data_IF_744214847083
#
_entry.id   IF_744214847083
#
_cell.length_a   1.000
_cell.length_b   1.000
_cell.length_c   1.000
_cell.angle_alpha   90.00
_cell.angle_beta   90.00
_cell.angle_gamma   90.00
#
_symmetry.space_group_name_H-M   'P 1'
#
loop_
_entity.id
_entity.type
_entity.pdbx_description
1 polymer ?
#
# COMPACT_ATOMS: atom_id res chain seq x y z
N UNK A 1 -0.66 -13.42 20.63
CA UNK A 1 -1.84 -12.66 20.42
C UNK A 1 -0.94 -11.76 20.41
N UNK A 2 -1.82 -10.56 19.10
CA UNK A 2 -1.36 -9.48 19.08
C UNK A 2 -2.28 -8.17 20.43
N UNK A 3 -1.13 -7.63 20.75
CA UNK A 3 -1.72 -6.85 22.24
C UNK A 3 -2.22 -5.82 21.65
N UNK A 4 -1.44 -5.54 20.55
CA UNK A 4 -1.83 -4.07 19.97
C UNK A 4 -2.37 -4.16 18.28
N UNK A 5 -2.43 -2.84 17.60
CA UNK A 5 -2.84 -2.62 16.51
C UNK A 5 -2.58 -1.76 15.75
N UNK A 6 -1.59 -1.66 14.54
CA UNK A 6 -0.97 -0.55 13.84
C UNK A 6 -2.24 0.02 13.09
N UNK A 7 -1.93 1.71 13.03
CA UNK A 7 -2.92 2.15 12.04
C UNK A 7 -2.09 2.99 11.43
N UNK A 8 -2.08 3.03 9.75
CA UNK A 8 -1.28 3.72 9.28
C UNK A 8 -2.41 4.55 8.48
N UNK A 9 -1.68 5.80 8.34
CA UNK A 9 -2.56 7.20 8.04
C UNK A 9 -1.57 8.39 6.70
N UNK A 10 -1.87 8.26 5.70
CA UNK A 10 -1.40 9.58 4.64
C UNK A 10 -1.63 10.59 4.78
N UNK A 11 -0.47 11.51 5.28
CA UNK A 11 -1.12 13.00 5.52
C UNK A 11 -1.47 13.59 4.26
N UNK A 12 -0.35 13.05 2.83
CA UNK A 12 -0.68 13.85 1.68
C UNK A 12 -1.01 12.49 0.75
N UNK A 13 -2.07 12.80 -0.67
CA UNK A 13 -2.84 12.28 -1.72
C UNK A 13 -1.54 11.44 -2.20
N UNK A 14 -0.17 11.72 -2.27
CA UNK A 14 1.24 11.13 -2.74
C UNK A 14 0.96 9.77 -1.93
N UNK A 15 1.13 9.91 -0.84
CA UNK A 15 1.31 8.43 0.45
C UNK A 15 -0.14 8.05 0.05
N UNK A 16 -1.18 8.57 0.04
CA UNK A 16 -2.69 7.55 -0.05
C UNK A 16 -2.85 6.94 -1.18
N UNK A 17 -1.86 7.35 -2.23
CA UNK A 17 -1.76 6.64 -3.58
C UNK A 17 -1.05 5.28 -3.42
N UNK A 18 0.77 5.96 -3.20
CA UNK A 18 1.14 4.76 -2.63
C UNK A 18 0.96 3.49 -2.20
N UNK A 19 -0.06 3.91 -0.47
CA UNK A 19 -0.71 2.96 0.32
C UNK A 19 -1.49 2.24 -0.61
N UNK A 20 -2.61 2.75 -1.32
CA UNK A 20 -3.73 1.92 -1.74
C UNK A 20 -3.03 1.02 -3.34
N UNK A 21 -1.85 1.68 -3.56
CA UNK A 21 -0.79 0.30 -4.91
C UNK A 21 -0.62 -0.48 -4.15
N UNK A 22 0.02 -0.26 -2.98
CA UNK A 22 0.78 -1.60 -1.80
C UNK A 22 -0.29 -2.37 -1.54
N UNK A 23 -1.20 -2.04 -1.46
CA UNK A 23 -2.40 -2.83 -0.81
C UNK A 23 -3.20 -3.35 -1.88
N UNK A 24 -3.05 -2.89 -3.44
CA UNK A 24 -3.86 -4.06 -4.05
C UNK A 24 -2.81 -4.96 -4.87
N UNK A 25 -1.45 -4.48 -4.72
CA UNK A 25 -0.61 -5.54 -5.57
C UNK A 25 -0.54 -6.54 -4.42
N UNK A 26 -0.25 -6.99 -2.76
CA UNK A 26 -0.40 -7.55 -1.86
C UNK A 26 -1.55 -8.37 -2.35
N UNK A 27 -2.73 -7.66 -2.21
CA UNK A 27 -3.69 -8.92 -2.54
C UNK A 27 -3.86 -9.90 -3.69
N UNK A 28 -2.81 -8.84 -4.93
CA UNK A 28 -2.80 -9.65 -6.28
C UNK A 28 -2.77 -11.65 -6.07
N UNK A 29 -1.65 -11.26 -4.79
CA UNK A 29 -1.29 -12.23 -4.62
C UNK A 29 -1.74 -13.19 -3.59
N UNK A 30 -2.65 -12.61 -3.00
CA UNK A 30 -3.24 -13.00 -1.52
C UNK A 30 -4.22 -14.43 -1.29
N UNK A 31 -4.85 -14.86 -2.76
CA UNK A 31 -5.42 -16.05 -2.82
C UNK A 31 -4.80 -16.70 -4.29
N UNK A 32 -3.62 -17.10 -4.40
CA UNK A 32 -2.96 -18.00 -5.27
C UNK A 32 -3.13 -19.15 -4.35
N UNK A 33 -2.56 -20.33 -5.60
CA UNK A 33 -3.38 -20.26 -6.88
C UNK A 33 -4.53 -20.09 -7.35
N UNK A 34 -4.84 -19.52 -8.37
CA UNK A 34 -6.23 -19.26 -8.96
C UNK A 34 -7.36 -20.58 -9.03
N UNK A 35 -7.65 -21.29 -8.29
CA UNK A 35 -8.34 -22.48 -8.70
C UNK A 35 -10.11 -22.26 -9.20
N UNK A 36 -10.80 -21.07 -8.27
CA UNK A 36 -12.12 -20.91 -8.31
C UNK A 36 -12.85 -20.10 -8.73
N UNK A 37 -13.85 -19.87 -8.67
CA UNK A 37 -14.17 -18.29 -9.59
C UNK A 37 -13.98 -17.33 -8.55
N UNK A 38 -13.96 -17.48 -7.02
CA UNK A 38 -14.02 -16.40 -5.99
C UNK A 38 -12.62 -16.19 -5.78
N UNK A 39 -11.58 -17.29 -6.58
CA UNK A 39 -10.17 -16.36 -6.58
C UNK A 39 -9.79 -15.76 -7.22
N UNK A 40 -10.63 -15.79 -9.12
CA UNK A 40 -10.24 -14.76 -10.03
C UNK A 40 -11.22 -13.72 -9.85
N UNK A 41 -12.60 -13.69 -9.43
CA UNK A 41 -12.87 -12.38 -9.59
C UNK A 41 -12.17 -11.81 -8.40
N UNK A 42 -11.52 -12.12 -6.94
CA UNK A 42 -10.28 -11.37 -6.24
C UNK A 42 -9.46 -10.50 -6.80
N UNK A 43 -8.56 -11.33 -7.92
CA UNK A 43 -7.64 -11.48 -8.55
C UNK A 43 -8.46 -10.00 -9.46
N UNK A 44 -8.91 -10.52 -10.20
CA UNK A 44 -8.94 -9.57 -11.41
C UNK A 44 -9.51 -8.47 -11.08
N UNK A 45 -10.62 -8.06 -9.67
CA UNK A 45 -11.20 -7.10 -8.98
C UNK A 45 -9.57 -6.05 -8.79
N UNK A 46 -9.33 -6.55 -7.97
CA UNK A 46 -7.33 -6.12 -7.34
C UNK A 46 -6.61 -5.27 -8.66
N UNK A 47 -6.56 -6.33 -9.99
CA UNK A 47 -6.29 -5.96 -11.17
C UNK A 47 -6.77 -4.25 -11.46
N UNK A 48 -8.22 -4.46 -11.68
CA UNK A 48 -8.82 -3.68 -12.17
C UNK A 48 -8.88 -2.42 -11.57
N UNK A 49 -8.74 -2.43 -9.83
CA UNK A 49 -8.83 -1.20 -9.32
C UNK A 49 -7.48 -0.80 -9.10
N UNK A 50 -5.96 -1.35 -9.41
CA UNK A 50 -4.95 -1.13 -9.56
C UNK A 50 -4.99 -0.23 -11.44
N UNK A 51 -5.29 -0.66 -11.94
CA UNK A 51 -5.72 0.25 -13.44
C UNK A 51 -6.11 1.34 -13.48
N UNK A 52 -6.94 1.63 -12.55
CA UNK A 52 -8.11 2.65 -12.08
C UNK A 52 -7.08 3.62 -11.80
N UNK A 53 -6.15 3.22 -10.43
CA UNK A 53 -5.23 4.33 -9.84
C UNK A 53 -3.86 4.64 -10.84
N UNK A 54 -3.45 3.55 -11.82
CA UNK A 54 -2.66 4.26 -13.01
C UNK A 54 -2.99 4.62 -13.93
N UNK A 55 -4.42 5.12 -13.86
CA UNK A 55 -5.02 6.16 -15.12
C UNK A 55 -5.42 7.19 -14.47
N UNK A 56 -5.25 7.69 -13.15
CA UNK A 56 -5.32 8.59 -12.64
C UNK A 56 -4.36 9.67 -12.31
N UNK A 57 -2.81 9.22 -12.27
CA UNK A 57 -1.81 9.87 -12.15
C UNK A 57 -0.41 9.66 -12.21
N UNK A 58 0.45 9.57 -12.35
CA UNK A 58 1.72 9.61 -12.49
C UNK A 58 3.18 9.43 -11.89
N UNK A 59 2.01 8.23 -11.55
CA UNK A 59 2.73 7.08 -10.21
C UNK A 59 4.80 6.92 -10.34
N UNK A 60 4.70 6.92 -11.67
CA UNK A 60 6.26 6.79 -11.46
C UNK A 60 7.17 7.65 -11.47
N UNK A 61 6.32 8.89 -12.58
CA UNK A 61 7.51 10.36 -11.97
C UNK A 61 7.83 10.67 -10.44
N UNK A 62 6.51 10.64 -10.15
CA UNK A 62 6.55 10.58 -7.93
C UNK A 62 7.50 9.45 -7.79
N UNK A 63 7.21 8.19 -7.81
CA UNK A 63 8.42 7.32 -7.14
C UNK A 63 9.76 7.64 -7.71
N UNK A 64 10.00 8.16 -8.68
CA UNK A 64 11.55 8.25 -9.65
C UNK A 64 12.15 9.51 -8.49
N UNK A 65 11.34 10.44 -8.10
CA UNK A 65 11.45 11.32 -7.49
C UNK A 65 11.96 11.11 -6.02
N UNK A 66 10.93 10.44 -5.39
CA UNK A 66 10.91 9.99 -4.08
C UNK A 66 12.37 9.22 -3.80
N UNK A 67 12.75 7.79 -4.79
CA UNK A 67 14.09 7.33 -4.84
C UNK A 67 15.48 8.37 -4.37
N UNK A 68 14.66 9.47 -5.44
CA UNK A 68 16.48 10.45 -5.31
C UNK A 68 16.24 11.04 -3.85
N UNK A 69 15.00 11.25 -3.70
CA UNK A 69 14.87 12.04 -1.98
C UNK A 69 15.50 11.37 -0.82
N UNK A 70 15.04 9.89 -0.97
CA UNK A 70 15.38 8.74 -0.21
C UNK A 70 17.18 8.49 -0.65
N UNK A 71 17.55 8.64 -1.26
CA UNK A 71 19.18 8.32 -1.98
C UNK A 71 20.08 9.76 -0.88
N UNK A 72 19.43 10.91 -1.75
CA UNK A 72 19.54 12.56 -0.52
C UNK A 72 19.65 11.93 1.02
N UNK A 73 18.21 11.69 1.60
CA UNK A 73 18.58 11.08 3.19
C UNK A 73 19.67 10.18 3.48
N UNK A 74 19.85 9.41 2.79
CA UNK A 74 20.27 8.11 3.23
C UNK A 74 22.41 8.92 3.27
N UNK A 75 22.47 9.66 2.31
CA UNK A 75 23.92 10.40 1.90
C UNK A 75 24.14 10.77 3.51
N UNK A 76 23.09 11.96 4.11
CA UNK A 76 23.03 12.73 4.89
C UNK A 76 23.55 11.70 6.37
N UNK A 77 23.12 10.72 6.28
CA UNK A 77 23.89 9.64 7.68
C UNK A 77 25.32 9.21 7.44
N UNK A 78 26.01 9.46 6.02
CA UNK A 78 27.41 8.75 5.72
C UNK A 78 28.57 9.69 6.99
N UNK A 79 27.70 11.00 7.41
CA UNK A 79 28.49 11.57 8.13
C UNK A 79 28.39 11.82 9.92
N UNK A 80 27.87 10.46 9.76
CA UNK A 80 27.16 10.36 11.27
C UNK A 80 28.27 9.56 12.28
N UNK A 81 28.90 10.01 12.88
CA UNK A 81 29.70 8.61 14.09
C UNK A 81 28.83 7.34 14.09
N UNK A 82 29.27 6.43 14.35
CA UNK A 82 28.48 5.26 14.92
C UNK A 82 27.79 4.25 13.75
N UNK A 83 27.40 5.15 12.64
CA UNK A 83 26.98 4.30 11.42
C UNK A 83 26.85 3.38 10.57
N UNK A 84 26.35 2.20 10.44
CA UNK A 84 26.65 1.15 9.94
C UNK A 84 26.69 1.77 7.79
N UNK A 85 28.06 1.66 7.49
CA UNK A 85 28.74 2.44 6.13
C UNK A 85 27.66 1.53 5.25
N UNK A 86 28.06 0.21 5.55
CA UNK A 86 27.90 -0.59 4.76
C UNK A 86 26.75 -0.77 3.79
N UNK A 87 25.67 -0.79 5.27
CA UNK A 87 24.04 -0.83 5.26
C UNK A 87 23.57 0.62 4.12
N UNK A 88 24.12 1.42 4.89
CA UNK A 88 23.69 2.64 4.25
C UNK A 88 23.82 2.73 2.37
N UNK A 89 25.61 1.93 1.88
CA UNK A 89 25.81 2.21 0.41
C UNK A 89 25.38 0.95 0.10
N UNK A 90 24.59 0.23 0.58
CA UNK A 90 24.14 -0.85 0.08
C UNK A 90 22.48 -0.87 -0.34
N UNK A 91 22.13 -0.12 0.49
CA UNK A 91 20.63 0.39 0.07
C UNK A 91 20.77 1.78 -0.43
N UNK A 92 21.50 2.42 -0.93
CA UNK A 92 21.84 3.23 -2.09
C UNK A 92 22.23 2.86 -3.23
N UNK A 93 22.72 1.81 -3.20
CA UNK A 93 22.49 0.87 -4.46
C UNK A 93 21.20 0.00 -4.96
N UNK A 94 21.19 -0.33 -4.00
CA UNK A 94 19.12 -0.78 -4.23
C UNK A 94 18.49 0.23 -4.70
N UNK A 95 18.07 1.38 -3.88
CA UNK A 95 17.46 2.53 -5.14
C UNK A 95 17.89 2.37 -6.31
N UNK A 96 19.10 3.21 -6.30
CA UNK A 96 19.39 3.41 -7.58
C UNK A 96 19.20 2.17 -8.79
N UNK A 97 19.63 1.15 -8.29
CA UNK A 97 19.15 -0.14 -9.39
C UNK A 97 17.34 -0.20 -9.49
N UNK A 98 16.54 0.11 -8.34
CA UNK A 98 15.20 0.26 -8.56
C UNK A 98 14.79 1.04 -9.24
N UNK A 99 15.58 2.32 -9.34
CA UNK A 99 15.20 3.57 -10.20
C UNK A 99 15.54 3.38 -11.26
N UNK A 100 17.11 2.61 -12.22
CA UNK A 100 17.25 2.61 -13.45
C UNK A 100 16.33 1.38 -13.74
N UNK A 101 15.80 0.32 -13.15
CA UNK A 101 14.82 -0.46 -13.38
C UNK A 101 13.23 0.14 -13.98
N UNK A 102 12.93 0.83 -12.93
CA UNK A 102 11.90 1.50 -13.27
C UNK A 102 11.42 2.73 -14.33
N UNK A 103 12.82 3.36 -14.53
CA UNK A 103 13.04 3.99 -15.69
C UNK A 103 13.01 3.23 -17.21
N UNK A 104 13.55 2.07 -16.84
CA UNK A 104 13.22 1.44 -18.10
C UNK A 104 12.28 0.62 -18.71
N UNK A 105 11.50 0.29 -17.59
CA UNK A 105 9.80 -0.07 -17.47
C UNK A 105 9.26 0.38 -18.98
N UNK A 106 8.30 -0.39 -19.18
CA UNK A 106 7.16 -0.33 -20.02
C UNK A 106 5.94 0.53 -19.03
N UNK A 107 5.31 1.27 -19.77
CA UNK A 107 4.00 1.87 -19.32
C UNK A 107 3.57 1.44 -17.98
N UNK A 108 3.06 1.37 -17.32
CA UNK A 108 2.48 1.23 -15.79
C UNK A 108 1.10 0.43 -16.33
N UNK A 109 1.15 -0.81 -15.78
CA UNK A 109 -0.28 -1.53 -15.82
C UNK A 109 -0.67 -1.86 -17.21
N UNK A 110 0.54 -1.57 -18.70
CA UNK A 110 0.27 -1.41 -19.94
C UNK A 110 0.18 -3.25 -20.22
N UNK A 111 0.82 -4.31 -19.90
CA UNK A 111 0.69 -5.53 -20.19
C UNK A 111 -1.31 -5.73 -19.62
N UNK A 112 -1.17 -5.59 -18.68
CA UNK A 112 -2.77 -5.84 -17.51
C UNK A 112 -3.92 -5.91 -18.25
N UNK A 113 -3.38 -3.88 -18.85
CA UNK A 113 -4.58 -3.82 -19.75
C UNK A 113 -4.85 -3.74 -21.36
N UNK A 114 -3.64 -4.48 -22.09
CA UNK A 114 -3.79 -4.92 -23.12
C UNK A 114 -3.90 -6.55 -23.01
N UNK A 115 -4.40 -7.40 -21.81
CA UNK A 115 -4.99 -8.33 -21.62
C UNK A 115 -6.30 -8.69 -21.93
N UNK A 116 -6.77 -9.58 -22.79
CA UNK A 116 -8.00 -9.77 -23.49
C UNK A 116 -8.84 -10.00 -22.47
N UNK A 117 -8.37 -11.02 -21.15
CA UNK A 117 -8.98 -11.15 -20.63
C UNK A 117 -9.49 -10.69 -18.99
N UNK A 118 -8.89 -9.84 -18.91
CA UNK A 118 -8.47 -8.72 -18.37
C UNK A 118 -9.43 -7.63 -18.37
N UNK A 119 -9.17 -7.76 -19.54
CA UNK A 119 -9.99 -6.31 -20.48
C UNK A 119 -11.81 -7.00 -19.98
N UNK A 120 -11.53 -8.05 -20.67
CA UNK A 120 -12.99 -8.87 -20.72
C UNK A 120 -13.94 -8.43 -19.03
N UNK A 121 -13.43 -9.10 -18.23
CA UNK A 121 -13.77 -9.38 -16.33
C UNK A 121 -13.81 -7.73 -16.29
N UNK A 122 -13.21 -6.99 -16.21
CA UNK A 122 -12.99 -5.56 -16.07
C UNK A 122 -14.36 -4.90 -16.62
N UNK A 123 -15.00 -4.99 -17.44
CA UNK A 123 -16.03 -4.61 -18.08
C UNK A 123 -17.11 -4.88 -17.79
N UNK A 124 -17.27 -5.71 -17.13
CA UNK A 124 -18.22 -6.62 -16.40
C UNK A 124 -18.56 -6.54 -14.66
N UNK A 125 -16.89 -5.95 -14.21
CA UNK A 125 -16.72 -5.53 -12.32
C UNK A 125 -18.13 -4.35 -12.06
N UNK A 126 -18.19 -3.90 -12.41
CA UNK A 126 -19.49 -2.59 -11.96
C UNK A 126 -20.74 -2.89 -11.90
N UNK A 127 -21.25 -4.53 -12.88
CA UNK A 127 -22.26 -4.71 -12.66
C UNK A 127 -22.71 -5.78 -11.33
N UNK A 128 -23.73 -5.74 -10.38
CA UNK A 128 -23.85 -6.60 -9.70
C UNK A 128 -24.59 -8.08 -10.28
N UNK A 129 -23.34 -9.01 -9.72
CA UNK A 129 -23.46 -10.17 -10.29
C UNK A 129 -23.15 -10.69 -11.64
N UNK A 130 -22.67 -9.43 -12.59
CA UNK A 130 -22.64 -9.37 -13.99
C UNK A 130 -21.54 -10.50 -14.20
N UNK A 131 -20.56 -10.83 -13.10
CA UNK A 131 -19.46 -12.18 -13.68
C UNK A 131 -19.78 -13.15 -13.51
N UNK A 132 -20.96 -13.38 -13.17
CA UNK A 132 -21.27 -14.91 -13.74
C UNK A 132 -20.91 -15.90 -14.70
N UNK A 133 -21.03 -17.25 -14.56
CA UNK A 133 -20.55 -18.13 -15.45
C UNK A 133 -20.99 -18.11 -17.19
N UNK A 134 -22.40 -17.60 -17.16
CA UNK A 134 -23.21 -17.18 -18.18
C UNK A 134 -22.74 -15.81 -19.10
N UNK A 135 -22.13 -15.12 -17.82
CA UNK A 135 -22.16 -13.80 -18.64
C UNK A 135 -20.88 -13.72 -19.15
N UNK A 136 -19.65 -14.71 -18.73
CA UNK A 136 -18.19 -14.58 -18.96
C UNK A 136 -17.07 -15.85 -19.11
N UNK A 137 -18.43 -16.95 -20.34
CA UNK A 137 -17.88 -18.01 -20.59
C UNK A 137 -16.74 -18.02 -20.84
N UNK A 138 -16.19 -16.80 -21.05
CA UNK A 138 -14.18 -16.92 -21.64
C UNK A 138 -13.53 -17.47 -20.23
N UNK A 139 -14.05 -16.66 -19.14
CA UNK A 139 -13.75 -16.26 -17.31
C UNK A 139 -14.33 -18.12 -16.62
N UNK A 140 -15.23 -18.27 -17.43
CA UNK A 140 -15.61 -19.91 -17.60
C UNK A 140 -14.74 -21.04 -17.58
N UNK A 141 -14.80 -21.11 -19.04
CA UNK A 141 -13.25 -21.72 -19.76
C UNK A 141 -12.30 -21.63 -19.35
N UNK A 142 -11.68 -20.51 -19.15
CA UNK A 142 -10.40 -20.41 -18.28
C UNK A 142 -10.07 -21.26 -16.97
N UNK A 143 -11.19 -21.31 -16.46
CA UNK A 143 -10.90 -21.48 -15.01
C UNK A 143 -10.97 -23.43 -14.89
N UNK A 144 -11.62 -24.13 -16.46
CA UNK A 144 -11.31 -24.64 -16.32
C UNK A 144 -10.50 -25.33 -16.97
N UNK A 145 -9.16 -24.77 -17.61
CA UNK A 145 -7.87 -24.85 -18.19
C UNK A 145 -6.87 -25.96 -17.26
N UNK A 146 -5.80 -26.35 -17.41
CA UNK A 146 -4.84 -27.04 -16.06
C UNK A 146 -4.09 -25.90 -15.44
N UNK A 147 -4.12 -25.80 -14.38
CA UNK A 147 -3.82 -25.19 -13.10
C UNK A 147 -2.53 -24.44 -14.20
N UNK A 148 -1.09 -25.04 -14.18
CA UNK A 148 0.11 -24.70 -14.49
C UNK A 148 -0.11 -23.94 -15.72
N UNK A 149 -1.68 -23.79 -16.75
CA UNK A 149 -1.37 -22.85 -17.61
C UNK A 149 -2.02 -21.63 -16.96
N UNK A 150 -3.21 -21.40 -16.26
CA UNK A 150 -3.48 -20.63 -14.98
C UNK A 150 -2.30 -20.05 -14.47
N UNK A 151 -1.33 -20.32 -13.42
CA UNK A 151 -0.13 -20.72 -12.75
C UNK A 151 0.77 -19.31 -13.91
N UNK A 152 1.21 -19.71 -15.23
CA UNK A 152 1.96 -19.14 -16.10
C UNK A 152 1.19 -17.90 -16.61
N UNK A 153 -0.01 -18.03 -16.72
CA UNK A 153 -0.11 -16.46 -17.21
C UNK A 153 -0.74 -15.34 -15.80
N UNK A 154 -1.03 -15.88 -14.79
CA UNK A 154 -1.04 -15.70 -13.35
C UNK A 154 0.27 -14.37 -13.40
N UNK A 155 1.51 -15.34 -13.38
CA UNK A 155 3.21 -15.33 -13.26
C UNK A 155 3.20 -14.27 -13.96
N UNK A 156 2.92 -14.42 -15.22
CA UNK A 156 3.34 -12.78 -16.05
C UNK A 156 2.70 -11.90 -15.97
N UNK A 157 1.32 -11.84 -15.65
CA UNK A 157 0.69 -10.89 -15.60
C UNK A 157 1.43 -9.63 -13.96
N UNK A 158 1.80 -10.61 -12.99
CA UNK A 158 2.60 -10.12 -11.84
C UNK A 158 3.78 -9.67 -11.81
N UNK A 159 4.49 -10.35 -12.58
CA UNK A 159 5.88 -9.72 -13.36
C UNK A 159 6.16 -8.79 -13.94
N UNK A 160 4.97 -8.45 -14.86
CA UNK A 160 4.44 -7.01 -15.68
C UNK A 160 4.83 -5.80 -14.23
N UNK A 161 4.24 -6.30 -13.18
CA UNK A 161 4.50 -4.73 -11.60
C UNK A 161 5.89 -5.01 -11.47
N UNK A 162 6.56 -5.86 -11.38
CA UNK A 162 7.77 -6.01 -10.50
C UNK A 162 8.44 -4.92 -10.53
N UNK A 163 8.81 -4.09 -11.49
CA UNK A 163 9.65 -2.49 -11.47
C UNK A 163 9.24 -1.81 -10.69
N UNK A 164 7.72 -1.88 -10.49
CA UNK A 164 6.66 -1.07 -9.60
C UNK A 164 6.76 -1.41 -8.27
N UNK A 165 6.47 -2.75 -8.10
CA UNK A 165 6.63 -2.87 -6.75
C UNK A 165 7.78 -2.91 -6.08
N UNK A 166 8.63 -3.35 -6.30
CA UNK A 166 10.52 -3.49 -5.78
C UNK A 166 10.21 -1.98 -5.26
N UNK A 167 10.18 -0.17 -6.12
CA UNK A 167 10.50 0.60 -6.12
C UNK A 167 9.52 1.31 -5.14
N UNK A 168 8.71 0.74 -4.70
CA UNK A 168 7.34 1.19 -3.53
C UNK A 168 7.81 0.56 -2.26
N UNK A 169 7.97 -0.80 -2.47
CA UNK A 169 8.57 -1.57 -1.21
C UNK A 169 10.00 -0.84 -0.71
N UNK A 170 11.20 -0.80 -1.53
CA UNK A 170 11.43 -0.46 -0.93
C UNK A 170 11.31 1.59 -0.47
N UNK A 171 10.48 1.90 -0.94
CA UNK A 171 10.28 3.35 -0.60
C UNK A 171 9.52 3.83 0.83
N UNK A 172 8.85 2.65 0.92
CA UNK A 172 7.56 2.62 1.91
C UNK A 172 8.10 2.44 3.16
N UNK A 173 9.14 1.20 3.15
CA UNK A 173 10.01 0.51 4.30
C UNK A 173 11.07 1.48 4.47
N UNK A 174 11.86 2.28 3.91
CA UNK A 174 12.22 3.34 4.28
C UNK A 174 11.65 4.83 5.06
N UNK A 175 10.31 4.83 4.80
CA UNK A 175 9.79 5.68 5.46
C UNK A 175 9.09 5.35 6.68
N UNK A 176 8.81 4.54 6.42
CA UNK A 176 8.15 3.37 8.03
C UNK A 176 9.46 3.51 8.94
N UNK A 177 10.43 3.59 8.69
CA UNK A 177 11.96 3.17 9.46
C UNK A 177 12.26 4.92 9.34
N UNK A 178 11.66 5.80 9.33
CA UNK A 178 12.39 6.78 9.19
C UNK A 178 12.22 7.75 10.66
N UNK A 179 10.99 6.95 11.24
CA UNK A 179 10.86 8.09 12.93
C UNK A 179 10.47 7.06 13.41
N UNK A 180 10.93 7.21 14.59
CA UNK A 180 10.60 6.11 15.76
C UNK A 180 9.35 6.52 16.38
N UNK A 181 8.63 5.75 17.03
CA UNK A 181 7.25 5.35 17.85
C UNK A 181 7.71 6.22 19.41
N UNK A 182 7.05 7.12 19.37
CA UNK A 182 7.09 7.66 21.02
C UNK A 182 5.88 7.77 21.04
N UNK A 183 5.82 7.50 22.72
CA UNK A 183 4.18 7.47 23.63
C UNK A 183 3.80 9.02 23.59
N UNK A 184 2.54 8.85 23.61
CA UNK A 184 1.58 10.12 23.27
C UNK A 184 0.71 9.45 24.19
N UNK A 185 0.06 10.74 25.12
CA UNK A 185 -1.03 10.57 25.66
C UNK A 185 -2.96 11.29 25.15
N UNK A 186 -3.28 11.32 24.89
CA UNK A 186 -4.47 11.81 24.32
C UNK A 186 -5.64 11.96 25.55
N UNK A 187 -6.29 12.86 25.53
CA UNK A 187 -6.95 13.85 26.75
C UNK A 187 -8.69 13.52 25.97
N UNK A 188 -9.32 12.60 26.42
CA UNK A 188 -10.83 12.80 26.12
C UNK A 188 -11.13 12.40 24.69
N UNK A 189 -10.52 11.24 24.08
CA UNK A 189 -10.36 11.01 23.11
C UNK A 189 -10.27 11.84 21.69
N UNK A 190 -9.69 13.04 22.31
CA UNK A 190 -8.38 13.98 21.21
C UNK A 190 -7.30 14.05 21.36
N UNK A 191 -6.59 14.02 20.20
CA UNK A 191 -5.25 14.48 20.35
C UNK A 191 -5.18 15.14 18.79
N UNK A 192 -3.66 16.11 19.05
CA UNK A 192 -3.84 16.82 17.83
C UNK A 192 -1.96 17.34 17.94
N UNK A 193 -1.44 17.24 16.74
CA UNK A 193 -0.02 17.75 16.76
C UNK A 193 0.39 18.56 15.16
N UNK A 194 1.66 18.62 14.84
CA UNK A 194 2.32 19.45 14.00
C UNK A 194 2.89 18.00 13.18
N UNK A 195 2.58 17.65 11.85
CA UNK A 195 3.78 16.67 11.48
C UNK A 195 4.27 16.75 10.57
N UNK A 196 5.00 18.30 10.29
CA UNK A 196 5.71 18.91 10.01
C UNK A 196 5.99 18.81 8.54
N UNK A 197 7.13 17.96 7.87
CA UNK A 197 7.08 17.25 6.49
C UNK A 197 7.02 15.11 6.51
N UNK A 198 6.24 15.19 7.20
CA UNK A 198 5.77 13.79 7.31
C UNK A 198 4.81 13.26 5.76
N UNK A 199 5.00 12.55 5.79
CA UNK A 199 4.30 12.01 4.62
C UNK A 199 2.92 10.55 5.12
N UNK A 200 3.56 9.51 6.09
CA UNK A 200 2.52 9.26 6.92
C UNK A 200 2.28 9.14 8.32
N UNK A 201 1.29 8.53 9.25
CA UNK A 201 1.69 8.73 10.15
C UNK A 201 1.13 6.98 10.61
N UNK A 202 2.03 6.47 11.55
CA UNK A 202 1.80 5.43 12.10
C UNK A 202 1.60 5.40 14.16
N UNK A 203 0.40 4.70 13.71
CA UNK A 203 -0.05 4.66 15.60
C UNK A 203 -0.21 3.05 15.92
N UNK A 204 0.05 2.71 16.65
CA UNK A 204 -0.01 1.59 17.66
C UNK A 204 -0.95 1.31 18.94
N UNK A 205 -2.14 1.27 18.75
CA UNK A 205 -3.57 1.29 19.83
C UNK A 205 -3.50 -0.46 20.51
N UNK A 206 -3.77 -0.56 21.85
CA UNK A 206 -4.19 -1.62 23.03
C UNK A 206 -5.48 -2.06 22.04
N UNK A 207 -5.40 -3.66 21.56
CA UNK A 207 -6.43 -3.81 21.08
C UNK A 207 -7.56 -4.14 22.01
N UNK A 208 -7.74 -4.59 23.04
CA UNK A 208 -8.22 -4.31 24.27
C UNK A 208 -9.55 -3.19 24.38
N UNK A 209 -8.84 -2.07 23.86
CA UNK A 209 -9.74 -1.10 24.04
C UNK A 209 -10.89 -1.02 22.61
N UNK A 210 -10.46 -1.49 21.95
CA UNK A 210 -11.81 -1.63 21.01
C UNK A 210 -12.18 -0.30 20.05
N UNK A 211 -10.64 0.66 20.05
CA UNK A 211 -10.95 2.30 19.72
C UNK A 211 -9.99 1.87 18.37
N UNK A 212 -10.75 2.89 17.73
CA UNK A 212 -9.94 3.38 15.92
C UNK A 212 -9.46 4.88 16.15
N UNK A 213 -8.53 5.31 14.94
CA UNK A 213 -8.09 6.14 14.93
C UNK A 213 -8.85 7.09 13.85
N UNK A 214 -10.21 7.74 14.21
CA UNK A 214 -10.12 9.09 13.14
C UNK A 214 -9.66 10.15 12.76
N UNK A 215 -8.77 10.17 11.48
CA UNK A 215 -7.99 11.14 11.35
C UNK A 215 -8.00 12.21 10.30
N UNK A 216 -7.82 13.99 10.74
CA UNK A 216 -8.15 14.59 9.58
C UNK A 216 -6.50 15.24 9.68
N UNK A 217 -6.45 15.83 8.83
CA UNK A 217 -5.11 16.55 8.56
C UNK A 217 -5.72 17.96 7.51
N UNK A 218 -4.95 19.08 7.98
CA UNK A 218 -4.48 20.27 7.30
C UNK A 218 -3.26 21.05 7.10
N UNK A 219 -2.75 20.74 5.88
CA UNK A 219 -1.42 21.34 5.53
C UNK A 219 -0.21 20.70 6.35
N UNK A 220 0.63 20.88 7.48
CA UNK A 220 1.25 20.31 7.97
C UNK A 220 0.71 19.53 9.49
N UNK A 221 -0.41 20.23 9.53
CA UNK A 221 -1.47 19.74 11.22
C UNK A 221 -2.36 18.69 10.95
N UNK A 222 -2.51 17.76 11.82
CA UNK A 222 -3.43 16.42 12.12
C UNK A 222 -3.96 16.81 13.55
N UNK A 223 -5.06 15.98 13.46
CA UNK A 223 -5.88 15.74 14.31
C UNK A 223 -6.38 14.21 14.40
N UNK A 224 -6.44 13.70 15.52
CA UNK A 224 -7.17 12.34 16.06
C UNK A 224 -8.43 12.69 16.78
N UNK A 225 -9.29 11.85 16.40
CA UNK A 225 -10.37 11.52 17.13
C UNK A 225 -10.84 9.92 17.50
N UNK A 226 -10.13 9.67 19.27
CA UNK A 226 -10.60 8.41 18.94
C UNK A 226 -12.06 7.70 19.06
N UNK A 227 -12.33 6.90 18.07
CA UNK A 227 -14.00 6.42 18.39
C UNK A 227 -13.89 5.13 18.52
N UNK A 228 -14.97 4.24 19.59
CA UNK A 228 -15.22 3.44 19.44
C UNK A 228 -15.48 2.43 18.69
N UNK A 229 -15.46 1.12 18.39
CA UNK A 229 -15.94 -0.20 17.56
C UNK A 229 -17.13 0.09 17.34
N UNK A 230 -17.79 -0.36 18.94
CA UNK A 230 -18.91 0.14 19.40
C UNK A 230 -19.69 1.24 19.43
N UNK A 231 -19.94 1.77 18.79
CA UNK A 231 -20.81 3.55 19.04
C UNK A 231 -21.73 3.69 19.87
N UNK A 232 -22.13 2.66 20.22
CA UNK A 232 -23.41 2.53 21.14
C UNK A 232 -23.05 2.18 22.21
N UNK A 233 -21.77 1.03 22.91
CA UNK A 233 -21.29 0.54 24.09
C UNK A 233 -19.67 1.18 24.31
N UNK A 234 -19.68 1.18 23.41
CA UNK A 234 -18.18 1.88 23.36
C UNK A 234 -17.58 3.00 24.35
N UNK A 235 -16.36 2.48 25.23
CA UNK A 235 -16.22 3.54 26.20
C UNK A 235 -14.77 4.68 25.73
N UNK A 236 -15.08 5.64 25.42
CA UNK A 236 -13.29 6.38 25.05
C UNK A 236 -13.20 6.78 26.21
N UNK A 237 -11.62 6.56 27.14
CA UNK A 237 -11.06 6.80 28.36
C UNK A 237 -10.96 7.81 28.14
N UNK A 238 -10.65 8.87 29.86
CA UNK A 238 -10.70 10.20 29.32
C UNK A 238 -9.10 10.43 29.29
N UNK A 239 -7.90 9.61 29.83
CA UNK A 239 -6.61 9.34 29.35
C UNK A 239 -6.21 8.16 28.54
N UNK A 240 -5.82 8.42 27.04
CA UNK A 240 -5.73 7.50 26.54
C UNK A 240 -4.04 7.31 26.25
N UNK A 241 -2.92 6.36 26.64
CA UNK A 241 -1.84 6.26 26.29
C UNK A 241 -1.75 5.68 24.94
N UNK A 242 -1.18 5.91 24.33
CA UNK A 242 -0.72 5.53 22.59
C UNK A 242 0.75 5.57 22.23
N UNK A 243 0.91 4.92 21.01
CA UNK A 243 2.34 5.30 20.31
C UNK A 243 2.33 6.05 18.59
N UNK A 244 3.29 6.45 18.88
CA UNK A 244 3.18 7.66 17.48
C UNK A 244 3.90 7.74 16.76
N UNK A 245 3.95 7.72 15.25
CA UNK A 245 5.64 7.96 14.47
C UNK A 245 5.20 8.73 13.20
N UNK A 246 5.65 9.86 13.10
CA UNK A 246 5.67 10.79 11.86
C UNK A 246 6.44 10.64 11.14
N UNK A 247 6.17 9.79 9.88
CA UNK A 247 7.05 9.29 9.03
C UNK A 247 7.58 10.14 7.73
#
# INVERSE_FOLDING_TARGET
MHTQVLFEHPLNEKMRTWLRIEFLIQQLSARLPIAESSDALHFFRNAGDLLDVFERGEVRTELLKELERQQRKLQAWTEVPGVDQSRIDALRQQLKMAGSILISAPRMGQFLREDRLIALVRQRLSIPGGCCSFDLPTLHIWLHMPQAQRDAQVDSWLASLNPLNQALTLILDLIRNSAPFRKQTSLNGFYQDNGDDADLLRLQLPLGLQLYPQISGHKSRFAIRFMPLDSDNGVVPERLDFELACC
#
